data_IF_126693818182
#
_entry.id   IF_126693818182
#
_cell.length_a   1.000
_cell.length_b   1.000
_cell.length_c   1.000
_cell.angle_alpha   90.00
_cell.angle_beta   90.00
_cell.angle_gamma   90.00
#
_symmetry.space_group_name_H-M   'P 1'
#
loop_
_entity.id
_entity.type
_entity.pdbx_description
1 polymer ?
#
# COMPACT_ATOMS: atom_id res chain seq x y z
N UNK A 1 21.44 -17.12 28.47
CA UNK A 1 19.92 -17.37 27.94
C UNK A 1 19.57 -15.95 27.06
N UNK A 2 20.20 -15.45 26.10
CA UNK A 2 19.58 -14.38 25.49
C UNK A 2 18.21 -14.16 24.70
N UNK A 3 17.11 -13.44 25.41
CA UNK A 3 15.99 -13.77 24.37
C UNK A 3 15.84 -12.86 23.82
N UNK A 4 15.81 -13.22 22.39
CA UNK A 4 16.01 -12.50 21.07
C UNK A 4 14.48 -12.18 20.96
N UNK A 5 14.22 -10.70 21.85
CA UNK A 5 12.56 -10.52 21.20
C UNK A 5 12.26 -10.70 19.62
N UNK A 6 11.07 -11.79 19.61
CA UNK A 6 10.70 -11.95 18.56
C UNK A 6 10.22 -10.21 18.05
N UNK A 7 10.95 -9.88 17.01
CA UNK A 7 10.40 -8.64 15.90
C UNK A 7 9.01 -9.25 15.48
N UNK A 8 7.98 -7.94 15.75
CA UNK A 8 7.09 -8.86 15.38
C UNK A 8 7.40 -8.92 13.32
N UNK A 9 6.08 -10.58 13.18
CA UNK A 9 6.34 -10.42 11.56
C UNK A 9 5.67 -9.65 11.01
N UNK A 10 6.37 -8.37 10.01
CA UNK A 10 5.73 -8.68 9.14
C UNK A 10 4.94 -8.51 8.23
N UNK A 11 3.91 -8.04 8.25
CA UNK A 11 2.64 -8.70 7.03
C UNK A 11 3.42 -9.03 5.67
N UNK A 12 2.63 -10.05 5.60
CA UNK A 12 3.41 -10.91 3.82
C UNK A 12 2.21 -10.37 3.19
N UNK A 13 0.94 -9.96 3.20
CA UNK A 13 0.00 -9.46 2.29
C UNK A 13 -1.04 -8.16 2.79
N UNK A 14 -1.58 -7.67 1.70
CA UNK A 14 -2.21 -6.04 2.44
C UNK A 14 -3.37 -6.87 3.27
N UNK A 15 -3.65 -6.14 4.20
CA UNK A 15 -5.30 -6.25 5.16
C UNK A 15 -6.29 -5.75 4.14
N UNK A 16 -7.52 -6.17 4.00
CA UNK A 16 -8.45 -5.93 3.57
C UNK A 16 -9.25 -4.70 4.16
N UNK A 17 -9.69 -3.46 3.47
CA UNK A 17 -10.01 -2.37 3.92
C UNK A 17 -11.73 -2.91 4.56
N UNK A 18 -11.78 -1.65 5.30
CA UNK A 18 -13.36 -1.72 6.28
C UNK A 18 -14.18 -1.10 4.38
N UNK A 19 -15.24 -1.56 4.95
CA UNK A 19 -16.60 -0.76 3.74
C UNK A 19 -16.75 0.71 4.32
N UNK A 20 -17.10 1.49 3.51
CA UNK A 20 -17.17 3.02 3.26
C UNK A 20 -16.25 3.93 4.03
N UNK A 21 -15.03 3.17 3.97
CA UNK A 21 -13.29 3.98 3.94
C UNK A 21 -13.30 4.58 2.73
N UNK A 22 -12.23 5.63 2.98
CA UNK A 22 -11.15 5.79 1.94
C UNK A 22 -10.00 4.95 2.01
N UNK A 23 -10.69 3.88 1.61
CA UNK A 23 -9.28 2.77 1.46
C UNK A 23 -9.50 1.86 0.28
N UNK A 24 -8.55 1.34 -0.44
CA UNK A 24 -8.32 0.59 -1.75
C UNK A 24 -7.58 -0.51 -1.00
N UNK A 25 -7.95 -1.81 -1.60
CA UNK A 25 -6.52 -2.95 -1.39
C UNK A 25 -6.94 -3.95 -2.50
N UNK A 26 -5.99 -4.56 -2.54
CA UNK A 26 -6.20 -5.41 -3.45
C UNK A 26 -6.39 -6.76 -2.56
N UNK A 27 -6.49 -7.07 -0.87
CA UNK A 27 -7.35 -7.72 -0.16
C UNK A 27 -8.84 -8.24 -0.08
N UNK A 28 -9.12 -6.77 -0.61
CA UNK A 28 -10.68 -6.16 -0.43
C UNK A 28 -11.86 -7.11 -1.41
N UNK A 29 -11.00 -7.88 -2.55
CA UNK A 29 -11.97 -8.75 -3.28
C UNK A 29 -13.51 -8.88 -3.22
N UNK A 30 -13.60 -9.23 -1.76
CA UNK A 30 -15.36 -9.07 -1.80
C UNK A 30 -16.01 -7.82 -1.71
N UNK A 31 -15.61 -6.35 -1.75
CA UNK A 31 -15.83 -5.41 -1.53
C UNK A 31 -15.42 -4.34 -2.44
N UNK A 32 -16.52 -4.74 -3.66
CA UNK A 32 -16.12 -3.98 -5.13
C UNK A 32 -15.53 -2.44 -4.81
N UNK A 33 -16.17 -1.34 -3.88
CA UNK A 33 -16.24 -0.14 -4.27
C UNK A 33 -14.55 -0.04 -3.14
N UNK A 34 -13.77 -1.04 -3.06
CA UNK A 34 -12.57 -0.91 -2.24
C UNK A 34 -11.64 -1.90 -2.42
N UNK A 35 -12.11 -2.46 -3.92
CA UNK A 35 -11.24 -3.50 -4.20
C UNK A 35 -10.42 -2.68 -5.63
N UNK A 36 -9.39 -2.54 -5.75
CA UNK A 36 -8.00 -2.49 -6.75
C UNK A 36 -7.68 -4.00 -7.44
N UNK A 37 -7.50 -4.53 -8.66
CA UNK A 37 -6.68 -5.65 -9.14
C UNK A 37 -5.15 -5.45 -8.18
N UNK A 38 -4.64 -6.11 -8.54
CA UNK A 38 -2.94 -6.03 -8.31
C UNK A 38 -2.11 -5.54 -9.28
N UNK A 39 -0.91 -5.00 -8.77
CA UNK A 39 -0.51 -4.14 -9.86
C UNK A 39 0.63 -4.78 -10.89
N UNK A 40 1.04 -4.88 -11.48
CA UNK A 40 1.85 -5.98 -12.52
C UNK A 40 2.92 -5.31 -13.15
N UNK A 41 4.28 -5.79 -13.42
CA UNK A 41 5.58 -4.54 -13.49
C UNK A 41 6.25 -5.71 -14.71
N UNK A 42 7.03 -5.45 -15.43
CA UNK A 42 7.77 -6.12 -16.32
C UNK A 42 9.27 -5.79 -16.01
N UNK A 43 10.26 -6.68 -16.32
CA UNK A 43 11.59 -7.29 -15.39
C UNK A 43 11.69 -8.06 -14.65
N UNK A 44 12.73 -7.96 -13.78
CA UNK A 44 12.81 -8.61 -12.64
C UNK A 44 12.21 -7.87 -11.21
N UNK A 45 12.03 -8.50 -10.45
CA UNK A 45 11.46 -8.18 -8.96
C UNK A 45 12.46 -7.02 -8.43
N UNK A 46 13.50 -7.18 -8.43
CA UNK A 46 14.79 -6.29 -7.53
C UNK A 46 14.72 -5.03 -8.05
N UNK A 47 14.63 -5.25 -9.66
CA UNK A 47 14.62 -3.63 -10.20
C UNK A 47 13.41 -3.10 -10.18
N UNK A 48 11.99 -4.01 -9.95
CA UNK A 48 10.67 -2.86 -9.88
C UNK A 48 10.41 -2.94 -8.35
N UNK A 49 11.39 -3.48 -7.73
CA UNK A 49 11.02 -2.98 -6.23
C UNK A 49 11.86 -1.56 -5.97
N UNK A 50 13.10 -1.71 -6.44
CA UNK A 50 13.79 -1.16 -6.37
C UNK A 50 13.12 0.53 -7.28
N UNK A 51 12.59 0.77 -8.41
CA UNK A 51 12.28 1.24 -9.13
C UNK A 51 11.26 1.93 -8.24
N UNK A 52 9.93 1.24 -7.68
CA UNK A 52 8.98 1.84 -6.56
C UNK A 52 9.70 2.67 -5.41
N UNK A 53 11.07 1.95 -4.98
CA UNK A 53 11.18 2.74 -4.06
C UNK A 53 11.91 4.03 -4.14
N UNK A 54 12.84 3.97 -5.59
CA UNK A 54 13.44 5.70 -6.34
C UNK A 54 12.41 6.55 -6.13
N UNK A 55 10.88 6.11 -7.21
CA UNK A 55 9.82 6.72 -7.24
C UNK A 55 9.65 7.70 -5.88
N UNK A 56 8.93 6.67 -4.79
CA UNK A 56 8.80 7.10 -3.36
C UNK A 56 9.69 7.99 -2.76
N UNK A 57 10.89 8.16 -3.25
CA UNK A 57 12.03 8.77 -2.51
C UNK A 57 11.93 10.01 -2.97
N UNK A 58 11.40 10.32 -4.33
CA UNK A 58 11.81 10.92 -5.23
C UNK A 58 10.49 11.81 -4.68
N UNK A 59 9.78 11.91 -4.77
CA UNK A 59 8.40 12.11 -4.25
C UNK A 59 8.14 13.45 -3.36
N UNK A 60 8.43 14.33 -3.42
CA UNK A 60 8.39 15.44 -2.10
C UNK A 60 7.28 15.64 -0.71
N UNK A 61 5.99 14.97 -1.08
CA UNK A 61 5.10 14.07 -0.47
C UNK A 61 5.14 13.30 -0.15
N UNK A 62 5.76 12.28 -0.09
CA UNK A 62 6.39 11.43 0.81
C UNK A 62 6.96 11.57 1.79
N UNK A 63 6.76 10.98 3.14
CA UNK A 63 7.53 11.86 4.63
C UNK A 63 7.72 10.64 5.87
N UNK A 64 7.45 9.68 5.50
CA UNK A 64 7.01 8.19 7.35
C UNK A 64 7.26 6.85 5.44
N UNK A 65 8.80 6.70 5.36
CA UNK A 65 8.54 5.70 4.54
C UNK A 65 9.71 4.40 5.09
N UNK A 66 9.10 3.08 4.81
CA UNK A 66 9.82 1.68 5.46
C UNK A 66 10.21 0.71 4.15
N UNK A 67 11.14 0.68 3.95
CA UNK A 67 11.48 -0.43 2.71
C UNK A 67 12.66 -1.81 3.16
N UNK A 68 11.61 -2.80 2.96
CA UNK A 68 12.34 -4.08 3.43
C UNK A 68 12.26 -4.56 1.51
N UNK A 69 13.50 -5.06 1.66
CA UNK A 69 13.78 -5.66 0.53
C UNK A 69 13.70 -7.13 0.46
N UNK A 70 14.06 -7.70 1.87
CA UNK A 70 14.36 -9.11 1.73
C UNK A 70 12.92 -9.76 2.30
N UNK A 71 12.11 -9.07 2.77
CA UNK A 71 10.38 -9.33 3.13
C UNK A 71 9.50 -8.82 1.51
N UNK A 72 9.44 -8.51 0.55
CA UNK A 72 9.37 -7.81 -0.78
C UNK A 72 8.67 -6.74 -0.38
N UNK A 73 8.67 -5.71 1.07
CA UNK A 73 7.72 -4.77 1.48
C UNK A 73 8.25 -3.37 1.46
N UNK A 74 6.98 -2.34 1.41
CA UNK A 74 7.30 -1.08 1.13
C UNK A 74 5.90 -0.65 1.72
N UNK A 75 6.11 0.67 2.97
CA UNK A 75 4.89 1.30 3.14
C UNK A 75 5.35 2.48 3.00
N UNK A 76 4.70 3.37 3.36
CA UNK A 76 4.96 5.10 2.77
C UNK A 76 3.83 5.95 3.31
N UNK A 77 4.09 6.77 3.90
CA UNK A 77 2.88 8.40 3.85
C UNK A 77 3.05 9.24 3.00
N UNK A 78 2.18 9.48 2.43
CA UNK A 78 2.28 10.63 1.32
C UNK A 78 1.14 11.64 1.86
N UNK A 79 1.76 12.71 2.03
CA UNK A 79 1.27 14.44 2.48
C UNK A 79 0.36 15.10 1.00
N UNK A 80 -1.09 15.32 1.21
CA UNK A 80 -1.61 16.13 0.08
C UNK A 80 -1.66 17.45 0.45
N UNK A 81 -1.86 18.74 0.12
CA UNK A 81 -2.12 20.16 0.09
C UNK A 81 -2.82 20.52 0.99
N UNK A 82 -3.72 19.58 1.01
CA UNK A 82 -5.21 19.68 2.26
C UNK A 82 -4.30 19.38 3.36
N UNK A 83 -3.32 18.97 3.96
CA UNK A 83 -2.90 18.19 4.81
C UNK A 83 -3.47 16.77 5.47
N UNK A 84 -4.80 16.11 4.02
CA UNK A 84 -4.84 14.82 4.08
C UNK A 84 -3.57 13.89 4.07
N UNK A 85 -3.44 12.73 4.72
CA UNK A 85 -2.44 12.10 4.70
C UNK A 85 -2.74 10.91 4.17
N UNK A 86 -2.32 9.79 3.14
CA UNK A 86 -2.19 8.61 2.23
C UNK A 86 -1.52 7.43 3.14
N UNK A 87 -1.88 6.28 3.13
CA UNK A 87 -0.94 5.12 3.69
C UNK A 87 -0.95 4.48 2.68
N UNK A 88 0.10 4.06 2.21
CA UNK A 88 0.30 3.24 1.35
C UNK A 88 1.46 2.14 1.65
N UNK A 89 1.11 1.13 1.25
CA UNK A 89 1.78 -0.78 1.37
C UNK A 89 1.98 -1.08 0.35
N UNK A 90 2.82 -1.54 -0.19
CA UNK A 90 2.99 -2.40 -0.99
C UNK A 90 3.79 -4.42 -1.13
N UNK A 91 3.04 -5.04 -1.45
CA UNK A 91 4.26 -6.25 -0.93
C UNK A 91 4.11 -6.94 -2.53
N UNK A 92 5.40 -6.97 -2.71
CA UNK A 92 6.03 -8.10 -4.01
C UNK A 92 5.88 -9.31 -3.66
N UNK A 93 5.57 -10.33 -4.41
CA UNK A 93 5.33 -11.47 -4.28
C UNK A 93 6.56 -12.58 -4.46
N UNK A 94 7.50 -11.71 -5.24
CA UNK A 94 8.55 -12.58 -5.38
C UNK A 94 8.43 -13.88 -5.79
N UNK A 95 7.50 -14.64 -6.25
CA UNK A 95 7.42 -15.84 -6.87
C UNK A 95 7.59 -15.95 -8.54
N UNK A 96 7.58 -14.90 -9.17
CA UNK A 96 7.80 -14.73 -10.24
C UNK A 96 6.25 -14.11 -11.60
N UNK A 97 5.68 -14.08 -10.45
CA UNK A 97 4.05 -13.49 -11.06
C UNK A 97 4.15 -12.24 -11.49
N UNK A 98 5.27 -11.41 -11.16
CA UNK A 98 5.19 -9.58 -11.44
C UNK A 98 4.32 -9.23 -11.20
N UNK A 99 3.33 -9.71 -9.91
CA UNK A 99 2.55 -8.85 -9.09
C UNK A 99 2.84 -8.22 -8.15
N UNK A 100 2.34 -6.93 -7.31
CA UNK A 100 2.79 -5.85 -6.46
C UNK A 100 1.31 -6.41 -5.60
N UNK A 101 0.72 -6.73 -4.32
CA UNK A 101 -0.15 -6.49 -3.97
C UNK A 101 0.02 -5.37 -2.99
N UNK A 102 -1.24 -4.07 -3.22
CA UNK A 102 -0.76 -3.24 -2.12
C UNK A 102 -2.49 -2.81 -1.51
N UNK A 103 -2.28 -1.62 -0.42
CA UNK A 103 -3.51 -1.28 0.16
C UNK A 103 -3.16 -0.03 0.29
N UNK A 104 -4.06 1.45 -0.20
CA UNK A 104 -4.11 2.23 0.21
C UNK A 104 -4.86 3.26 1.20
N UNK A 105 -4.67 3.51 1.78
CA UNK A 105 -6.26 4.14 3.15
C UNK A 105 -5.71 5.96 3.40
N UNK A 106 -6.67 6.34 2.87
CA UNK A 106 -6.78 7.83 3.81
C UNK A 106 -6.53 7.60 5.29
N UNK A 107 -6.06 8.76 5.76
CA UNK A 107 -5.99 8.47 7.24
C UNK A 107 -7.94 9.17 7.49
N UNK A 108 -8.04 10.69 6.72
CA UNK A 108 -9.27 11.49 6.41
C UNK A 108 -10.58 10.54 5.65
N UNK A 109 -11.60 9.75 7.03
CA UNK A 109 -12.75 9.54 5.68
C UNK A 109 -13.26 10.84 5.52
N UNK A 110 -12.98 11.49 4.38
CA UNK A 110 -13.78 12.35 3.58
C UNK A 110 -14.89 11.38 3.62
N UNK A 111 -16.27 11.05 4.05
CA UNK A 111 -17.35 10.93 3.87
C UNK A 111 -17.70 11.61 2.65
N UNK A 112 -18.14 10.73 1.70
CA UNK A 112 -18.29 11.29 0.28
C UNK A 112 -19.58 12.40 0.91
N UNK A 113 -18.84 13.78 0.48
CA UNK A 113 -20.22 14.38 0.98
C UNK A 113 -21.44 14.34 0.53
N UNK A 114 -22.55 14.28 1.39
CA UNK A 114 -23.85 14.22 1.14
C UNK A 114 -24.24 14.83 -0.61
N UNK A 115 -24.01 13.71 -1.23
CA UNK A 115 -23.95 14.31 -2.84
C UNK A 115 -23.72 13.31 -3.46
N UNK A 116 -24.96 11.89 -3.13
CA UNK A 116 -25.58 11.09 -4.04
C UNK A 116 -25.79 11.36 -5.09
N UNK A 117 -24.84 10.85 -6.70
CA UNK A 117 -25.42 10.14 -7.06
C UNK A 117 -26.45 11.04 -7.83
N UNK A 118 -26.28 11.34 -9.26
CA UNK A 118 -27.43 10.79 -10.59
C UNK A 118 -26.66 11.97 -11.87
N UNK A 119 -27.59 10.95 -13.32
CA UNK A 119 -27.15 10.10 -13.79
C UNK A 119 -26.09 10.61 -14.64
#
# INVERSE_FOLDING_TARGET
ETSRAAEPERPTRPTACVAGTSCVSTASFRSPANYLPPWEYVGDDATAFKTLVDALRSDPKVFDMIDDETAGYVAASLRHDDADVDDLEFFFLSDGSGAVLFRWAGRVNVASPPGCFKP
#
